data_IF_583278551333
#
_entry.id   IF_583278551333
#
_cell.length_a   1.000
_cell.length_b   1.000
_cell.length_c   1.000
_cell.angle_alpha   90.00
_cell.angle_beta   90.00
_cell.angle_gamma   90.00
#
_symmetry.space_group_name_H-M   'P 1'
#
loop_
_entity.id
_entity.type
_entity.pdbx_description
1 polymer ?
#
# COMPACT_ATOMS: atom_id res chain seq x y z
N UNK A 1 15.49 -8.67 18.98
CA UNK A 1 15.14 -10.01 18.95
C UNK A 1 14.19 -10.55 17.72
N UNK A 2 14.81 -11.55 17.20
CA UNK A 2 14.11 -12.33 15.89
C UNK A 2 12.85 -13.02 16.59
N UNK A 3 12.86 -13.32 17.62
CA UNK A 3 11.43 -13.87 17.99
C UNK A 3 10.91 -13.19 19.15
N UNK A 4 10.42 -12.99 19.23
CA UNK A 4 9.25 -12.08 20.73
C UNK A 4 8.92 -12.91 21.29
N UNK A 5 8.56 -13.97 21.04
CA UNK A 5 7.01 -15.02 21.44
C UNK A 5 7.68 -15.78 21.99
N UNK A 6 8.67 -16.27 20.93
CA UNK A 6 9.73 -17.64 22.12
C UNK A 6 10.42 -17.15 23.30
N UNK A 7 10.80 -18.65 23.65
CA UNK A 7 11.82 -18.60 25.26
C UNK A 7 12.85 -18.91 24.44
N UNK A 8 13.37 -19.93 23.91
CA UNK A 8 14.53 -20.21 23.38
C UNK A 8 15.67 -20.09 22.72
N UNK A 9 15.47 -18.40 22.30
CA UNK A 9 16.10 -17.73 21.13
C UNK A 9 16.70 -16.53 22.05
N UNK A 10 18.36 -16.21 22.28
CA UNK A 10 18.78 -14.94 22.30
C UNK A 10 19.08 -14.14 20.87
N UNK A 11 18.83 -14.68 19.68
CA UNK A 11 19.44 -14.48 18.61
C UNK A 11 18.63 -12.87 18.16
N UNK A 12 19.44 -11.87 17.71
CA UNK A 12 19.02 -10.68 17.52
C UNK A 12 19.38 -9.96 16.14
N UNK A 13 18.87 -9.31 15.70
CA UNK A 13 19.54 -8.23 14.41
C UNK A 13 19.47 -6.95 14.47
N UNK A 14 19.80 -6.12 13.76
CA UNK A 14 19.60 -4.41 13.21
C UNK A 14 18.77 -4.13 12.18
N UNK A 15 18.21 -3.38 13.53
CA UNK A 15 17.06 -2.95 12.97
C UNK A 15 17.18 -1.40 12.48
N UNK A 16 17.17 -0.81 11.13
CA UNK A 16 17.24 0.38 10.36
C UNK A 16 15.95 1.45 10.87
N UNK A 17 16.44 2.54 11.59
CA UNK A 17 15.33 3.94 11.65
C UNK A 17 16.48 5.15 11.18
N UNK A 18 15.42 5.64 10.89
CA UNK A 18 15.85 7.01 10.48
C UNK A 18 15.38 8.10 11.70
N UNK A 19 15.97 9.37 12.15
CA UNK A 19 15.93 10.17 13.01
C UNK A 19 15.50 11.59 12.26
N UNK A 20 14.68 12.54 13.17
CA UNK A 20 14.80 14.05 13.03
C UNK A 20 14.09 14.95 14.00
N UNK A 21 15.21 15.27 15.06
CA UNK A 21 14.78 16.47 15.98
C UNK A 21 15.01 17.80 15.96
N UNK A 22 14.60 18.18 14.33
CA UNK A 22 15.87 19.41 14.48
C UNK A 22 14.46 20.16 15.15
N UNK A 23 12.97 20.39 14.85
CA UNK A 23 12.09 20.54 16.03
C UNK A 23 11.45 20.26 17.08
N UNK A 24 12.19 18.91 17.61
CA UNK A 24 11.77 18.80 18.87
C UNK A 24 12.05 19.19 20.36
N UNK A 25 10.96 19.49 21.05
CA UNK A 25 10.92 20.02 21.80
C UNK A 25 11.18 19.17 23.42
N UNK A 26 12.51 19.18 23.60
CA UNK A 26 12.82 18.05 24.69
C UNK A 26 12.34 18.11 26.17
N UNK A 27 12.19 16.97 26.55
CA UNK A 27 11.16 17.22 27.90
C UNK A 27 9.60 16.54 27.76
N UNK A 28 8.90 17.50 26.72
CA UNK A 28 7.43 17.54 26.38
C UNK A 28 7.10 16.93 24.78
N UNK A 29 8.28 17.39 24.08
CA UNK A 29 7.19 17.44 22.67
C UNK A 29 7.61 15.70 22.57
N UNK A 30 6.22 15.56 21.45
CA UNK A 30 5.81 13.86 21.00
C UNK A 30 7.12 13.61 19.94
N UNK A 31 6.44 12.23 19.66
CA UNK A 31 7.37 11.62 18.70
C UNK A 31 6.50 10.83 17.88
N UNK A 32 6.55 11.49 16.51
CA UNK A 32 5.96 10.96 15.51
C UNK A 32 6.51 9.35 15.10
N UNK A 33 5.80 8.70 15.20
CA UNK A 33 6.60 7.31 14.96
C UNK A 33 5.76 6.53 13.32
N UNK A 34 6.56 6.45 12.03
CA UNK A 34 6.66 5.88 11.48
C UNK A 34 6.50 4.69 11.43
N UNK A 35 5.23 3.89 11.37
CA UNK A 35 5.43 2.26 11.56
C UNK A 35 5.62 1.88 9.73
N UNK A 36 6.75 1.20 9.68
CA UNK A 36 7.47 1.05 8.09
C UNK A 36 6.26 -0.11 7.79
N UNK A 37 6.43 0.26 6.47
CA UNK A 37 5.73 -0.47 5.66
C UNK A 37 6.62 -1.72 4.53
N UNK A 38 6.22 -2.59 3.67
CA UNK A 38 7.13 -3.31 2.95
C UNK A 38 8.15 -2.76 1.97
N UNK A 39 9.13 -2.34 2.78
CA UNK A 39 9.64 -1.31 1.97
C UNK A 39 11.16 -0.90 2.53
N UNK A 40 11.91 -0.46 1.60
CA UNK A 40 13.19 0.48 2.33
C UNK A 40 12.59 1.96 3.12
N UNK A 41 13.10 1.81 4.52
CA UNK A 41 12.28 2.99 4.89
C UNK A 41 12.59 4.55 4.53
N UNK A 42 13.70 4.00 3.62
CA UNK A 42 13.82 5.80 3.25
C UNK A 42 13.28 6.24 2.13
N UNK A 43 12.75 5.26 1.31
CA UNK A 43 11.22 5.36 0.45
C UNK A 43 9.89 5.84 1.26
N UNK A 44 9.85 5.37 2.31
CA UNK A 44 8.94 6.07 2.77
C UNK A 44 8.86 7.56 3.71
N UNK A 45 9.61 7.54 3.96
CA UNK A 45 10.60 9.19 4.55
C UNK A 45 10.13 9.68 3.59
N UNK A 46 10.95 10.16 2.39
CA UNK A 46 10.62 10.77 1.33
C UNK A 46 9.10 10.94 1.04
N UNK A 47 8.37 10.20 0.62
CA UNK A 47 7.17 9.78 0.45
C UNK A 47 5.89 10.16 1.59
N UNK A 48 6.13 10.78 2.84
CA UNK A 48 5.31 10.81 3.90
C UNK A 48 5.45 12.46 4.19
N UNK A 49 5.85 13.12 3.12
CA UNK A 49 5.80 14.80 3.90
C UNK A 49 4.90 15.54 4.74
N UNK A 50 3.46 14.98 5.31
CA UNK A 50 2.83 15.08 6.14
C UNK A 50 3.84 15.31 7.50
N UNK A 51 4.36 14.27 7.75
CA UNK A 51 5.43 14.20 9.14
C UNK A 51 6.27 15.61 8.81
N UNK A 52 6.97 15.80 8.26
CA UNK A 52 7.38 16.91 7.83
C UNK A 52 6.63 18.06 8.02
N UNK A 53 5.64 18.53 7.45
CA UNK A 53 5.33 19.50 7.21
C UNK A 53 4.46 19.95 8.61
N UNK A 54 4.31 18.83 9.92
CA UNK A 54 3.85 19.09 10.70
C UNK A 54 4.92 18.99 11.99
N UNK A 55 5.85 18.72 11.81
CA UNK A 55 7.31 18.63 12.95
C UNK A 55 7.26 19.84 14.03
N UNK A 56 7.55 20.91 12.95
CA UNK A 56 7.22 22.09 13.54
C UNK A 56 6.04 22.97 14.31
N UNK A 57 4.98 22.56 14.41
CA UNK A 57 3.83 23.05 14.67
C UNK A 57 3.73 22.10 15.76
N UNK A 58 3.59 20.53 15.82
CA UNK A 58 3.84 19.93 16.62
C UNK A 58 5.05 20.20 18.14
N UNK A 59 6.17 20.34 17.56
CA UNK A 59 7.42 20.68 18.43
C UNK A 59 8.00 19.20 18.64
N UNK A 60 8.00 18.19 17.09
CA UNK A 60 7.74 16.42 17.19
C UNK A 60 9.40 16.50 17.02
N UNK A 61 9.68 15.33 17.81
CA UNK A 61 10.62 14.19 17.42
C UNK A 61 10.10 13.38 15.83
N UNK A 62 10.55 13.24 14.57
CA UNK A 62 10.86 12.27 14.20
C UNK A 62 11.12 10.93 14.07
N UNK A 63 10.59 9.74 13.99
CA UNK A 63 11.25 8.70 13.46
C UNK A 63 10.57 7.97 12.58
N UNK A 64 11.24 7.35 11.62
CA UNK A 64 10.75 6.37 10.68
C UNK A 64 11.27 4.93 10.65
N UNK A 65 10.68 3.98 11.19
CA UNK A 65 11.40 2.36 11.41
C UNK A 65 10.75 1.51 10.38
N UNK A 66 11.84 0.97 9.93
CA UNK A 66 11.82 -0.08 9.33
C UNK A 66 11.10 -1.02 9.65
N UNK A 67 10.50 -1.77 8.47
CA UNK A 67 10.00 -3.38 9.09
C UNK A 67 11.22 -4.50 8.57
N UNK A 68 10.78 -5.27 9.84
CA UNK A 68 11.97 -6.41 9.53
C UNK A 68 11.46 -7.58 8.10
N UNK A 69 12.59 -7.64 7.64
CA UNK A 69 12.84 -8.44 6.14
C UNK A 69 12.80 -7.26 5.13
N UNK A 70 12.92 -5.85 5.20
CA UNK A 70 12.94 -5.19 4.51
C UNK A 70 13.81 -4.12 3.66
N UNK A 71 14.30 -3.51 3.33
CA UNK A 71 15.19 -2.66 3.37
C UNK A 71 16.50 -3.39 3.79
N UNK A 72 17.19 -2.48 4.83
CA UNK A 72 18.29 -2.90 5.42
C UNK A 72 18.16 -3.68 6.60
N UNK A 73 16.74 -4.01 7.13
CA UNK A 73 16.32 -4.48 8.04
C UNK A 73 16.26 -6.31 8.29
N UNK A 74 17.59 -6.92 8.14
CA UNK A 74 17.56 -8.30 7.45
C UNK A 74 17.53 -9.73 8.43
N UNK A 75 17.20 -9.84 9.58
CA UNK A 75 16.99 -10.57 10.67
C UNK A 75 18.18 -11.91 10.70
N UNK A 76 18.10 -12.55 9.11
CA UNK A 76 19.44 -13.37 8.98
C UNK A 76 20.55 -12.77 7.34
N UNK A 77 20.62 -11.38 7.07
CA UNK A 77 21.14 -11.06 6.24
C UNK A 77 20.74 -11.62 4.63
N UNK A 78 21.63 -11.90 4.39
CA UNK A 78 21.78 -12.46 2.86
C UNK A 78 20.78 -13.75 2.63
N UNK A 79 20.65 -14.41 4.19
CA UNK A 79 19.99 -15.86 4.29
C UNK A 79 18.75 -15.33 4.67
N UNK A 80 18.24 -14.42 4.63
CA UNK A 80 16.77 -14.20 5.56
C UNK A 80 15.61 -14.59 4.74
N UNK A 81 16.04 -14.49 3.08
CA UNK A 81 15.07 -15.54 1.98
C UNK A 81 15.09 -16.40 1.22
N UNK A 82 16.27 -17.27 2.33
CA UNK A 82 16.55 -18.61 1.42
C UNK A 82 15.50 -19.50 1.74
N UNK A 83 15.04 -19.72 2.70
CA UNK A 83 14.34 -20.72 2.99
C UNK A 83 13.08 -20.32 3.86
N UNK A 84 11.84 -21.24 4.00
CA UNK A 84 10.84 -20.88 4.86
C UNK A 84 11.00 -20.97 6.58
N UNK A 85 12.02 -21.68 6.80
CA UNK A 85 12.48 -21.38 8.53
C UNK A 85 12.85 -19.97 8.99
N UNK A 86 14.06 -19.35 7.54
CA UNK A 86 14.22 -18.04 8.22
C UNK A 86 12.98 -16.97 7.77
N UNK A 87 12.32 -17.33 7.02
CA UNK A 87 11.46 -16.75 6.56
C UNK A 87 10.17 -16.20 7.91
N UNK A 88 9.98 -17.61 8.29
CA UNK A 88 9.24 -17.69 9.20
C UNK A 88 9.02 -16.68 10.45
N UNK A 89 9.29 -15.78 10.58
CA UNK A 89 9.78 -14.69 11.68
C UNK A 89 9.07 -13.10 10.59
N UNK A 90 8.52 -13.21 9.18
CA UNK A 90 8.25 -12.10 8.99
C UNK A 90 6.77 -12.34 9.10
N UNK A 91 6.38 -11.69 10.06
CA UNK A 91 5.12 -11.28 10.37
C UNK A 91 4.70 -10.19 10.98
N UNK A 92 3.40 -9.42 10.69
CA UNK A 92 2.67 -8.43 11.05
C UNK A 92 2.90 -8.44 12.88
N UNK A 93 2.99 -9.28 13.40
CA UNK A 93 2.92 -9.10 15.29
C UNK A 93 4.30 -8.98 15.53
N UNK A 94 5.38 -10.05 14.94
CA UNK A 94 6.43 -9.46 14.82
C UNK A 94 7.48 -8.28 14.91
N UNK A 95 6.74 -7.13 14.03
CA UNK A 95 7.15 -6.17 13.38
C UNK A 95 6.79 -5.19 14.20
N UNK A 96 5.80 -5.35 14.93
CA UNK A 96 4.17 -4.44 15.90
C UNK A 96 5.51 -5.13 17.03
N UNK A 97 5.99 -6.00 17.71
CA UNK A 97 6.89 -6.31 18.73
C UNK A 97 8.68 -5.26 18.45
N UNK A 98 8.82 -5.28 17.35
CA UNK A 98 9.59 -4.43 17.31
C UNK A 98 10.08 -2.89 17.05
N UNK A 99 8.88 -2.91 16.82
CA UNK A 99 8.45 -1.19 16.77
C UNK A 99 8.46 -0.60 18.17
N UNK A 100 7.57 -1.57 19.66
CA UNK A 100 7.40 -1.29 20.50
C UNK A 100 8.45 -1.37 21.62
N UNK A 101 9.34 -2.17 21.56
CA UNK A 101 11.16 -2.24 21.52
C UNK A 101 11.68 -1.07 20.72
N UNK A 102 11.95 -0.29 19.81
CA UNK A 102 12.47 0.52 19.51
C UNK A 102 11.96 1.77 20.28
N UNK A 103 10.59 2.19 20.31
CA UNK A 103 10.20 3.01 20.80
C UNK A 103 10.40 3.16 22.30
N UNK A 104 10.47 1.91 23.36
CA UNK A 104 11.19 1.89 24.54
C UNK A 104 12.51 2.26 24.63
N UNK A 105 13.19 1.93 23.84
CA UNK A 105 14.80 2.30 23.98
C UNK A 105 15.09 3.63 23.65
N UNK A 106 14.32 4.49 22.71
CA UNK A 106 14.70 5.85 22.09
C UNK A 106 14.11 6.74 23.22
N UNK A 107 13.28 5.79 24.25
CA UNK A 107 12.44 6.83 25.52
C UNK A 107 13.78 6.54 26.34
N UNK A 108 14.44 5.86 26.56
CA UNK A 108 15.11 5.20 27.21
C UNK A 108 16.92 6.08 27.29
N UNK A 109 16.84 6.00 25.82
CA UNK A 109 18.22 6.45 25.39
C UNK A 109 18.56 7.84 24.91
N UNK A 110 17.37 8.17 24.72
CA UNK A 110 17.44 10.03 24.41
C UNK A 110 16.99 10.51 25.47
N UNK A 111 17.72 11.27 25.82
CA UNK A 111 18.30 12.63 26.85
C UNK A 111 16.73 13.42 26.95
N UNK A 112 15.29 13.95 27.33
CA UNK A 112 14.33 14.19 27.61
C UNK A 112 13.17 13.65 26.94
N UNK A 113 13.55 12.02 26.56
CA UNK A 113 12.50 11.70 25.59
C UNK A 113 11.28 10.50 26.44
N UNK A 114 12.15 10.41 28.15
CA UNK A 114 11.24 9.48 28.54
C UNK A 114 9.59 9.53 28.70
N UNK A 115 9.45 10.72 28.90
CA UNK A 115 7.80 11.18 28.81
C UNK A 115 6.98 11.63 27.67
N UNK A 116 7.80 11.86 26.31
CA UNK A 116 7.40 12.23 24.88
C UNK A 116 6.42 11.45 24.91
N UNK A 117 4.90 11.30 24.10
CA UNK A 117 3.91 10.79 24.13
C UNK A 117 4.44 10.39 22.89
N UNK A 118 3.67 9.04 22.13
CA UNK A 118 4.29 8.64 20.78
C UNK A 118 3.15 8.56 20.12
N UNK A 119 3.06 9.13 19.31
CA UNK A 119 1.94 8.21 17.93
C UNK A 119 2.40 7.75 17.19
N UNK A 120 1.67 6.77 16.67
CA UNK A 120 2.09 6.30 15.23
C UNK A 120 1.25 6.51 14.19
N UNK A 121 2.24 6.77 12.85
CA UNK A 121 1.28 7.02 11.72
C UNK A 121 2.10 6.01 10.83
N UNK A 122 0.95 6.07 9.89
CA UNK A 122 1.44 4.60 8.70
C UNK A 122 0.74 4.91 7.47
N UNK A 123 0.81 4.67 6.34
CA UNK A 123 0.25 4.81 5.18
C UNK A 123 0.16 3.21 4.72
N UNK A 124 -0.89 2.80 3.98
CA UNK A 124 -0.92 1.57 3.54
C UNK A 124 -1.11 -0.01 4.73
N UNK A 125 -0.08 -0.46 3.99
CA UNK A 125 0.64 -1.68 4.99
C UNK A 125 1.19 -1.28 6.53
N UNK A 126 1.94 0.00 5.98
CA UNK A 126 2.53 0.96 7.28
C UNK A 126 0.91 1.31 8.23
N UNK A 127 -0.17 2.05 7.72
CA UNK A 127 -1.16 2.13 8.28
C UNK A 127 -2.16 1.15 9.25
N UNK A 128 -1.92 -0.25 8.64
CA UNK A 128 -2.56 -0.87 9.52
C UNK A 128 -1.61 -1.41 10.94
N UNK A 129 -0.35 -1.43 10.38
CA UNK A 129 0.40 -1.64 11.35
C UNK A 129 0.71 -0.76 12.18
N UNK A 130 -0.33 0.56 12.23
CA UNK A 130 -0.12 1.95 13.31
C UNK A 130 -1.40 1.74 13.97
N UNK A 131 -2.72 1.42 13.20
CA UNK A 131 -3.15 1.05 14.19
C UNK A 131 -3.39 -0.54 14.99
N UNK A 132 -2.82 -1.36 14.35
CA UNK A 132 -2.45 -2.70 15.27
C UNK A 132 -1.56 -2.32 16.45
N UNK A 133 -0.79 -1.36 16.06
CA UNK A 133 0.36 -0.95 17.34
C UNK A 133 -0.02 -0.23 18.26
N UNK A 134 -1.30 0.50 17.98
CA UNK A 134 -2.58 1.46 19.22
C UNK A 134 -3.21 -0.02 19.99
N UNK A 135 -3.78 -0.67 19.05
CA UNK A 135 -4.53 -1.56 19.87
C UNK A 135 -3.66 -2.76 20.50
N UNK A 136 -2.44 -3.18 20.17
CA UNK A 136 -1.66 -4.03 20.71
C UNK A 136 -0.92 -3.35 21.88
N UNK A 137 -0.25 -2.50 21.92
CA UNK A 137 0.52 -2.21 23.00
C UNK A 137 0.02 -0.26 22.96
N UNK A 138 -1.47 -0.11 23.87
CA UNK A 138 -1.93 0.77 23.83
C UNK A 138 -0.81 1.30 25.42
N UNK A 139 -0.31 0.96 25.86
CA UNK A 139 0.80 1.83 26.93
C UNK A 139 2.14 2.17 26.16
N UNK A 140 2.67 1.95 24.84
CA UNK A 140 3.31 2.30 24.31
C UNK A 140 3.38 3.54 23.69
N UNK A 141 2.23 3.73 22.42
CA UNK A 141 1.29 4.63 21.47
C UNK A 141 0.39 5.22 21.92
N UNK A 142 0.17 6.52 22.54
CA UNK A 142 -1.02 7.02 22.88
C UNK A 142 -2.07 7.59 22.09
N UNK A 143 -1.46 7.14 20.42
CA UNK A 143 -2.81 7.39 19.34
C UNK A 143 -2.59 6.48 18.04
N UNK A 144 -2.74 6.66 17.48
CA UNK A 144 -2.55 6.08 16.02
C UNK A 144 -3.66 6.51 14.67
N UNK A 145 -2.62 7.40 13.69
CA UNK A 145 -3.04 7.88 12.29
C UNK A 145 -2.78 6.43 11.25
N UNK A 146 -4.15 6.04 10.47
CA UNK A 146 -3.78 5.28 9.71
C UNK A 146 -4.57 5.22 8.46
N UNK A 147 -3.88 5.79 7.90
CA UNK A 147 -4.01 6.36 6.28
C UNK A 147 -3.83 5.60 5.14
N UNK A 148 -5.07 5.53 4.64
CA UNK A 148 -5.41 4.22 3.33
C UNK A 148 -5.37 3.05 4.00
N UNK A 149 -5.54 2.28 5.37
CA UNK A 149 -5.09 1.13 5.92
C UNK A 149 -6.20 0.07 5.97
N UNK A 150 -6.20 -0.54 4.90
CA UNK A 150 -7.26 -1.63 4.32
C UNK A 150 -7.52 -3.20 5.91
N UNK A 151 -7.49 -2.80 6.93
CA UNK A 151 -7.54 -3.93 7.65
C UNK A 151 -9.06 -4.66 7.53
N UNK A 152 -9.90 -4.47 6.79
CA UNK A 152 -11.18 -5.44 6.13
C UNK A 152 -10.88 -6.16 5.14
N UNK A 153 -9.77 -6.08 4.43
CA UNK A 153 -9.39 -6.36 3.20
C UNK A 153 -9.32 -8.10 3.39
N UNK A 154 -9.65 -8.35 4.13
CA UNK A 154 -9.85 -10.22 4.24
C UNK A 154 -10.45 -10.91 3.96
N UNK A 155 -10.48 -12.10 4.34
CA UNK A 155 -11.55 -13.30 3.71
C UNK A 155 -12.65 -12.86 4.64
N UNK A 156 -13.62 -13.04 4.55
CA UNK A 156 -15.15 -12.69 5.12
C UNK A 156 -15.69 -11.04 5.29
N UNK A 157 -14.73 -10.67 5.09
CA UNK A 157 -15.08 -9.27 5.81
C UNK A 157 -15.71 -8.57 4.63
N UNK A 158 -15.63 -8.27 3.30
CA UNK A 158 -15.53 -7.30 2.23
C UNK A 158 -15.60 -8.30 0.97
N UNK A 159 -16.65 -7.94 -0.11
CA UNK A 159 -16.49 -8.74 -1.08
C UNK A 159 -15.72 -8.89 -2.11
N UNK A 160 -14.90 -9.79 -2.22
CA UNK A 160 -13.79 -9.46 -3.19
C UNK A 160 -13.62 -8.84 -4.58
N UNK A 161 -14.47 -8.40 -4.78
CA UNK A 161 -14.59 -7.41 -6.15
C UNK A 161 -14.60 -5.89 -6.11
N UNK A 162 -14.91 -6.00 -4.81
CA UNK A 162 -15.51 -4.57 -4.14
C UNK A 162 -14.15 -3.52 -4.88
N UNK A 163 -12.85 -3.79 -4.48
CA UNK A 163 -11.67 -3.19 -4.77
C UNK A 163 -11.75 -3.06 -6.47
N UNK A 164 -12.01 -3.62 -7.36
CA UNK A 164 -11.73 -3.56 -8.84
C UNK A 164 -12.92 -2.83 -9.38
N UNK A 165 -13.99 -2.87 -8.73
CA UNK A 165 -15.05 -2.11 -9.24
C UNK A 165 -14.78 -0.61 -8.41
N UNK A 166 -14.01 0.07 -7.65
CA UNK A 166 -13.64 1.18 -7.23
C UNK A 166 -12.38 1.65 -8.40
N UNK A 167 -11.50 0.95 -9.18
CA UNK A 167 -10.50 0.90 -9.88
C UNK A 167 -11.50 1.41 -11.21
N UNK A 168 -12.57 0.64 -11.91
CA UNK A 168 -13.00 1.15 -12.87
C UNK A 168 -13.95 1.83 -13.05
N UNK A 169 -14.96 2.45 -11.90
CA UNK A 169 -15.51 3.83 -11.16
C UNK A 169 -14.24 4.74 -11.65
N UNK A 170 -12.91 4.83 -11.55
CA UNK A 170 -12.19 6.18 -11.55
C UNK A 170 -11.63 6.28 -12.91
N UNK A 171 -11.58 4.95 -13.99
CA UNK A 171 -11.59 4.84 -14.96
C UNK A 171 -12.70 5.57 -15.33
N UNK A 172 -14.05 5.29 -15.41
CA UNK A 172 -15.38 5.80 -15.57
C UNK A 172 -15.40 6.61 -15.84
N UNK A 173 -15.03 7.86 -14.32
CA UNK A 173 -16.00 8.78 -14.07
C UNK A 173 -14.29 9.88 -14.80
N UNK A 174 -13.36 9.65 -14.91
CA UNK A 174 -11.56 10.31 -15.34
C UNK A 174 -12.38 10.51 -17.11
N UNK A 175 -12.92 9.77 -18.15
CA UNK A 175 -12.75 9.43 -19.67
C UNK A 175 -14.11 8.84 -19.86
N UNK A 176 -14.88 9.40 -20.77
CA UNK A 176 -15.78 8.90 -21.81
C UNK A 176 -15.16 7.92 -22.54
N UNK A 177 -15.74 6.58 -21.93
CA UNK A 177 -15.46 5.25 -23.05
C UNK A 177 -13.98 4.54 -22.69
N UNK A 178 -13.80 5.35 -22.04
CA UNK A 178 -11.97 4.47 -21.14
C UNK A 178 -12.06 3.40 -20.56
N UNK A 179 -12.99 3.21 -18.97
CA UNK A 179 -13.25 2.00 -19.13
C UNK A 179 -13.18 0.69 -19.90
N UNK A 180 -14.50 1.29 -20.92
CA UNK A 180 -15.18 0.08 -21.52
C UNK A 180 -13.69 -0.26 -22.75
N UNK A 181 -12.96 0.87 -23.14
CA UNK A 181 -11.73 0.20 -24.17
C UNK A 181 -10.91 -0.32 -23.09
N UNK A 182 -10.93 -0.40 -22.21
CA UNK A 182 -10.09 -1.42 -21.10
C UNK A 182 -10.69 -2.52 -21.35
N UNK A 183 -12.20 -2.64 -20.84
CA UNK A 183 -12.89 -4.14 -20.88
C UNK A 183 -12.31 -4.72 -22.06
N UNK A 184 -12.95 -4.06 -23.68
CA UNK A 184 -13.05 -4.43 -24.35
C UNK A 184 -11.68 -4.95 -24.90
N UNK A 185 -10.19 -4.71 -24.44
CA UNK A 185 -9.21 -4.83 -24.75
C UNK A 185 -8.66 -6.61 -24.49
N UNK A 186 -9.47 -7.04 -23.19
CA UNK A 186 -8.87 -8.36 -23.83
C UNK A 186 -9.44 -9.46 -24.41
N UNK A 187 -10.64 -9.33 -25.09
CA UNK A 187 -10.63 -9.69 -25.96
C UNK A 187 -10.15 -9.88 -27.03
N UNK A 188 -9.74 -8.02 -27.57
CA UNK A 188 -8.45 -8.07 -28.33
C UNK A 188 -7.45 -9.06 -28.34
N UNK A 189 -6.98 -8.92 -27.04
CA UNK A 189 -5.70 -9.67 -26.88
C UNK A 189 -5.84 -10.95 -27.10
N UNK A 190 -7.21 -12.15 -26.58
CA UNK A 190 -7.04 -12.83 -26.66
C UNK A 190 -7.30 -13.52 -28.00
N UNK A 191 -7.71 -12.75 -28.99
CA UNK A 191 -8.25 -13.05 -30.24
C UNK A 191 -6.97 -12.88 -31.17
N UNK A 192 -6.03 -11.84 -31.14
CA UNK A 192 -5.15 -11.70 -31.25
C UNK A 192 -3.75 -12.64 -31.06
N UNK A 193 -3.70 -13.40 -29.54
CA UNK A 193 -2.38 -14.43 -29.19
C UNK A 193 -2.90 -15.42 -29.68
N UNK A 194 -4.00 -15.75 -30.25
CA UNK A 194 -4.45 -17.10 -30.59
C UNK A 194 -3.65 -17.52 -32.03
N UNK A 195 -2.92 -16.65 -32.50
CA UNK A 195 -2.21 -16.38 -33.38
C UNK A 195 -0.88 -16.38 -33.39
N UNK A 196 0.07 -17.00 -34.30
CA UNK A 196 1.88 -16.89 -34.03
C UNK A 196 1.91 -14.83 -35.00
N UNK A 197 1.49 -14.58 -35.57
CA UNK A 197 1.65 -13.57 -36.24
C UNK A 197 0.61 -12.56 -35.56
N UNK A 198 -0.55 -12.60 -34.83
CA UNK A 198 -0.92 -12.16 -33.45
C UNK A 198 0.20 -11.80 -32.56
N UNK A 199 1.01 -12.76 -31.71
CA UNK A 199 1.99 -12.69 -30.32
C UNK A 199 2.87 -11.75 -31.21
N UNK A 200 3.65 -12.02 -32.28
CA UNK A 200 4.25 -11.01 -33.22
C UNK A 200 3.82 -9.66 -33.24
N UNK A 201 2.83 -9.19 -33.56
CA UNK A 201 2.09 -7.79 -33.92
C UNK A 201 1.94 -7.26 -32.76
N UNK A 202 1.44 -7.81 -31.26
CA UNK A 202 1.40 -7.71 -30.27
C UNK A 202 3.13 -7.22 -29.19
N UNK A 203 3.65 -7.83 -29.61
CA UNK A 203 5.08 -7.65 -29.14
C UNK A 203 5.55 -6.57 -29.38
N UNK A 204 5.61 -6.50 -31.01
CA UNK A 204 6.47 -5.12 -31.86
C UNK A 204 5.07 -4.19 -31.57
N UNK A 205 3.73 -3.69 -31.56
CA UNK A 205 3.05 -2.53 -31.02
C UNK A 205 3.59 -2.18 -29.56
N UNK A 206 3.52 -3.13 -28.40
CA UNK A 206 3.64 -2.94 -27.22
C UNK A 206 5.47 -2.35 -26.65
N UNK A 207 6.16 -2.64 -27.73
CA UNK A 207 7.56 -2.40 -27.76
C UNK A 207 8.66 -3.23 -26.73
N UNK A 208 7.88 -4.53 -26.27
CA UNK A 208 8.15 -5.73 -25.64
C UNK A 208 9.67 -5.70 -25.76
N UNK A 209 10.38 -6.01 -24.69
CA UNK A 209 11.85 -6.48 -24.26
C UNK A 209 11.89 -7.77 -25.18
N UNK A 210 11.31 -8.40 -24.60
CA UNK A 210 10.92 -10.07 -25.08
C UNK A 210 9.92 -10.42 -25.51
N UNK A 211 9.92 -10.31 -26.80
CA UNK A 211 8.77 -11.17 -28.03
C UNK A 211 8.05 -12.54 -27.09
N UNK A 212 6.04 -12.18 -26.99
CA UNK A 212 5.56 -13.29 -26.56
C UNK A 212 5.72 -14.35 -27.54
N UNK A 213 5.62 -15.44 -26.87
CA UNK A 213 5.65 -16.76 -27.43
C UNK A 213 4.45 -17.46 -27.86
N UNK A 214 4.02 -17.82 -26.91
CA UNK A 214 2.68 -18.42 -26.64
C UNK A 214 1.46 -17.85 -25.70
N UNK A 215 0.61 -18.64 -25.36
CA UNK A 215 -0.54 -18.15 -24.90
C UNK A 215 -0.29 -18.01 -23.36
N UNK A 216 0.69 -18.54 -22.94
CA UNK A 216 1.25 -18.32 -21.53
C UNK A 216 1.61 -16.78 -21.45
N UNK A 217 2.42 -16.48 -22.02
CA UNK A 217 3.24 -15.39 -21.78
C UNK A 217 2.24 -14.07 -21.85
N UNK A 218 1.45 -14.50 -23.66
CA UNK A 218 0.04 -13.70 -23.53
C UNK A 218 -0.72 -13.32 -22.23
N UNK A 219 -0.68 -14.20 -21.27
CA UNK A 219 -1.77 -13.70 -20.44
C UNK A 219 -0.24 -13.74 -19.14
N UNK A 220 0.80 -13.34 -18.96
CA UNK A 220 1.43 -12.39 -18.10
C UNK A 220 1.47 -11.24 -18.55
N UNK A 221 1.42 -11.10 -19.83
CA UNK A 221 1.00 -9.69 -20.40
C UNK A 221 -0.24 -8.98 -20.02
N UNK A 222 -1.30 -9.96 -20.04
CA UNK A 222 -2.61 -9.23 -19.13
C UNK A 222 -2.59 -8.97 -18.25
N UNK A 223 -1.88 -10.00 -17.27
CA UNK A 223 -1.88 -9.40 -15.65
C UNK A 223 -1.09 -8.65 -15.08
N UNK A 224 0.14 -8.15 -16.41
CA UNK A 224 0.44 -6.85 -16.67
C UNK A 224 0.21 -4.95 -16.50
N UNK A 225 -0.95 -5.44 -17.46
CA UNK A 225 -1.82 -4.94 -17.86
C UNK A 225 -2.72 -4.26 -16.81
N UNK A 226 -2.95 -5.65 -16.19
CA UNK A 226 -4.09 -5.33 -14.87
C UNK A 226 -3.92 -4.42 -13.99
N UNK A 227 -2.21 -4.66 -13.67
CA UNK A 227 -1.52 -4.33 -12.65
C UNK A 227 -0.81 -2.56 -12.89
N UNK A 228 -1.28 -2.23 -14.06
CA UNK A 228 -1.05 -0.87 -14.44
C UNK A 228 -2.59 -0.05 -14.54
N UNK A 229 -3.42 -0.52 -14.33
CA UNK A 229 -4.42 0.32 -14.37
C UNK A 229 -4.57 0.50 -12.68
N UNK A 230 -4.72 -1.14 -12.23
CA UNK A 230 -4.46 -0.83 -10.51
C UNK A 230 -3.88 0.47 -10.07
N UNK A 231 -2.23 0.16 -10.05
CA UNK A 231 -1.62 0.82 -9.71
C UNK A 231 -1.97 2.65 -10.34
N UNK A 232 -2.50 2.85 -11.56
CA UNK A 232 -2.87 4.19 -11.63
C UNK A 232 -4.05 4.35 -11.10
N UNK A 233 -4.68 3.82 -10.39
CA UNK A 233 -5.92 3.92 -9.65
C UNK A 233 -5.35 4.75 -8.40
N UNK A 234 -4.55 3.69 -8.07
CA UNK A 234 -3.70 3.84 -6.96
C UNK A 234 -2.93 5.54 -6.47
N UNK A 235 -2.22 5.79 -7.50
CA UNK A 235 -1.57 6.86 -7.48
C UNK A 235 -2.16 8.24 -8.21
N UNK A 236 -3.25 7.97 -8.23
CA UNK A 236 -4.13 9.29 -9.00
C UNK A 236 -4.21 10.46 -8.46
N UNK A 237 -2.93 11.12 -8.72
CA UNK A 237 -2.86 12.52 -7.47
C UNK A 237 -2.81 13.68 -8.04
N UNK A 238 -3.06 14.48 -7.60
CA UNK A 238 -3.68 15.77 -8.63
C UNK A 238 -2.14 16.53 -9.27
N UNK A 239 -1.64 16.11 -8.43
CA UNK A 239 -0.31 16.86 -9.27
C UNK A 239 0.87 15.74 -9.35
N UNK A 240 2.03 16.25 -10.40
CA UNK A 240 3.18 14.99 -10.55
C UNK A 240 3.67 14.76 -9.01
N UNK A 241 3.66 13.10 -9.62
CA UNK A 241 4.64 12.55 -8.63
C UNK A 241 5.18 10.96 -8.69
N UNK A 242 6.48 11.05 -8.15
CA UNK A 242 7.09 9.80 -8.08
C UNK A 242 6.95 8.94 -6.86
N UNK A 243 6.01 7.78 -6.64
CA UNK A 243 5.83 6.86 -5.69
C UNK A 243 6.06 5.70 -6.13
N UNK A 244 5.33 5.18 -7.16
CA UNK A 244 5.20 3.63 -7.72
C UNK A 244 6.10 4.11 -9.34
N UNK A 245 5.96 5.10 -9.99
CA UNK A 245 6.61 5.53 -11.27
C UNK A 245 6.57 7.00 -11.47
N UNK A 246 7.52 8.02 -11.74
CA UNK A 246 7.39 9.04 -12.04
C UNK A 246 5.46 9.11 -13.48
N UNK A 247 4.79 9.87 -12.52
CA UNK A 247 3.73 10.01 -13.37
C UNK A 247 3.01 11.35 -13.56
N UNK A 248 2.68 12.16 -14.34
CA UNK A 248 1.69 13.10 -14.56
C UNK A 248 0.92 13.79 -13.52
N UNK A 249 0.37 14.82 -13.16
CA UNK A 249 -1.08 15.18 -12.54
C UNK A 249 -2.10 14.36 -13.33
N UNK A 250 -2.98 13.54 -12.07
CA UNK A 250 -3.80 13.04 -12.74
C UNK A 250 -3.90 11.80 -13.78
N UNK A 251 -3.20 11.00 -13.38
CA UNK A 251 -2.16 9.55 -14.30
C UNK A 251 -4.10 9.21 -15.40
N UNK A 252 -4.91 8.89 -14.50
CA UNK A 252 -5.86 8.23 -15.07
C UNK A 252 -6.59 9.07 -16.39
N UNK A 253 -6.57 10.30 -15.81
CA UNK A 253 -7.47 11.43 -16.86
C UNK A 253 -6.70 11.45 -18.09
N UNK A 254 -5.38 11.71 -17.78
CA UNK A 254 -4.08 11.35 -19.34
C UNK A 254 -4.07 10.44 -20.06
N UNK A 255 -4.09 9.04 -19.71
CA UNK A 255 -4.62 7.89 -20.19
C UNK A 255 -5.82 7.95 -20.72
N UNK A 256 -6.73 8.14 -20.42
CA UNK A 256 -8.11 8.38 -20.68
C UNK A 256 -8.27 9.04 -22.20
N UNK A 257 -7.31 9.75 -22.08
CA UNK A 257 -6.98 10.92 -23.55
C UNK A 257 -7.25 9.88 -24.61
N UNK A 258 -6.30 8.77 -24.99
CA UNK A 258 -5.70 7.93 -25.68
C UNK A 258 -7.17 6.53 -25.36
N UNK A 259 -7.86 6.37 -24.80
CA UNK A 259 -8.95 5.20 -24.38
C UNK A 259 -10.20 5.67 -24.55
N UNK A 260 -10.84 6.75 -25.75
CA UNK A 260 -11.70 7.16 -25.90
C UNK A 260 -13.26 6.45 -26.70
N UNK A 261 -12.88 5.57 -27.55
CA UNK A 261 -13.85 5.16 -28.29
C UNK A 261 -13.35 3.64 -28.06
N UNK A 262 -14.63 2.77 -27.49
CA UNK A 262 -14.53 1.21 -27.16
C UNK A 262 -14.82 0.53 -28.54
N UNK A 263 -15.29 1.21 -29.48
CA UNK A 263 -15.69 0.41 -30.68
C UNK A 263 -14.74 0.32 -31.88
N UNK A 264 -13.54 0.78 -31.58
CA UNK A 264 -12.17 0.82 -32.66
C UNK A 264 -12.25 -0.77 -32.72
N UNK A 265 -11.59 -1.01 -33.89
CA UNK A 265 -10.86 -2.67 -34.28
C UNK A 265 -9.79 -2.79 -33.18
N UNK A 266 -9.82 -4.28 -33.10
CA UNK A 266 -8.34 -4.83 -31.68
C UNK A 266 -7.37 -3.93 -32.48
N UNK A 267 -6.98 -4.09 -33.51
CA UNK A 267 -5.57 -3.42 -33.18
C UNK A 267 -5.63 -2.14 -33.44
N UNK A 268 -6.05 -1.37 -33.59
CA UNK A 268 -6.35 0.06 -33.41
C UNK A 268 -6.31 0.46 -31.62
N UNK A 269 -7.46 -0.33 -31.13
CA UNK A 269 -7.67 -0.27 -29.86
C UNK A 269 -6.63 -0.40 -29.19
N UNK A 270 -5.62 -1.65 -29.25
CA UNK A 270 -4.88 -2.06 -28.59
C UNK A 270 -3.35 -1.30 -28.92
N UNK A 271 -3.46 -0.75 -29.86
CA UNK A 271 -2.13 0.86 -30.48
C UNK A 271 -3.05 2.04 -28.91
N UNK A 272 -3.95 1.87 -29.09
CA UNK A 272 -4.04 3.44 -27.60
C UNK A 272 -4.24 2.75 -26.64
N UNK A 273 -4.35 1.25 -26.32
CA UNK A 273 -3.67 0.56 -24.72
C UNK A 273 -2.46 0.61 -24.83
N UNK A 274 -1.72 0.63 -25.89
CA UNK A 274 0.07 1.04 -25.64
C UNK A 274 0.61 2.18 -25.28
N UNK A 275 -0.09 3.36 -25.88
CA UNK A 275 0.12 4.64 -25.80
C UNK A 275 -0.40 4.92 -24.32
N UNK A 276 -1.76 4.81 -23.85
CA UNK A 276 -2.03 4.43 -22.37
C UNK A 276 -0.55 4.06 -21.11
N UNK A 277 -0.23 2.49 -21.93
CA UNK A 277 0.59 1.74 -20.99
C UNK A 277 1.94 2.42 -20.47
N UNK A 278 2.30 2.97 -21.85
CA UNK A 278 3.81 3.51 -22.35
C UNK A 278 3.59 5.17 -21.22
N UNK A 279 2.32 5.75 -21.26
CA UNK A 279 2.02 6.93 -19.93
C UNK A 279 3.06 6.51 -18.72
N UNK A 280 2.65 5.02 -18.13
CA UNK A 280 2.96 4.54 -16.80
C UNK A 280 4.48 4.15 -16.34
N UNK A 281 5.08 3.10 -17.41
CA UNK A 281 6.51 2.78 -17.55
C UNK A 281 7.08 3.78 -18.36
N UNK A 282 7.33 4.74 -19.17
CA UNK A 282 7.98 5.33 -19.70
C UNK A 282 7.50 6.98 -19.50
N UNK A 283 7.55 7.66 -19.06
CA UNK A 283 6.63 8.87 -18.57
C UNK A 283 8.17 9.93 -18.52
N UNK A 284 9.18 9.40 -18.66
CA UNK A 284 10.40 10.29 -18.86
C UNK A 284 10.87 9.83 -20.01
N UNK A 285 10.46 9.30 -20.71
CA UNK A 285 10.88 9.12 -22.00
C UNK A 285 12.30 8.19 -22.35
N UNK A 286 12.74 7.42 -21.17
CA UNK A 286 13.76 6.25 -21.35
C UNK A 286 13.67 5.38 -21.06
N UNK A 287 12.71 4.62 -21.43
CA UNK A 287 12.31 3.12 -21.65
C UNK A 287 12.82 2.76 -23.06
N UNK A 288 13.78 2.01 -23.27
CA UNK A 288 13.83 1.52 -24.84
C UNK A 288 12.91 0.43 -25.16
N UNK A 289 12.20 -1.09 -23.99
CA UNK A 289 11.52 -1.25 -24.30
C UNK A 289 10.45 -1.29 -23.19
N UNK A 290 9.46 -2.28 -23.30
CA UNK A 290 9.02 -2.14 -22.07
C UNK A 290 8.83 -4.27 -21.74
N UNK A 291 8.86 -4.34 -20.34
CA UNK A 291 9.70 -5.32 -19.47
C UNK A 291 8.27 -5.78 -18.73
N UNK A 292 7.20 -6.80 -19.40
CA UNK A 292 6.40 -7.45 -18.76
C UNK A 292 6.74 -8.31 -17.49
N UNK A 293 8.03 -8.77 -17.62
CA UNK A 293 8.30 -9.31 -16.25
C UNK A 293 8.32 -8.27 -14.71
N UNK A 294 8.87 -7.51 -15.10
CA UNK A 294 8.97 -6.40 -14.30
C UNK A 294 7.80 -6.06 -13.23
N UNK A 295 7.54 -6.12 -12.47
CA UNK A 295 6.90 -5.21 -11.20
C UNK A 295 6.44 -3.71 -11.87
N UNK A 296 5.26 -3.34 -11.06
CA UNK A 296 4.49 -1.86 -11.14
C UNK A 296 5.24 -1.35 -9.85
N UNK A 297 5.86 -1.81 -9.20
CA UNK A 297 5.81 -1.41 -7.97
C UNK A 297 7.64 -2.04 -7.56
N UNK A 298 8.24 -1.05 -8.43
CA UNK A 298 10.07 -1.38 -8.20
C UNK A 298 10.34 -1.08 -6.93
N UNK A 299 9.95 0.14 -6.21
CA UNK A 299 10.80 0.38 -4.76
C UNK A 299 9.92 -0.13 -3.56
N UNK A 300 9.04 -0.91 -3.99
CA UNK A 300 8.45 -2.00 -2.87
C UNK A 300 9.11 -3.69 -2.65
N UNK A 301 9.10 -3.71 -1.14
CA UNK A 301 10.07 -5.01 -1.16
C UNK A 301 9.07 -6.58 -1.23
N UNK A 302 9.25 -6.63 -3.03
CA UNK A 302 7.82 -7.70 -3.41
C UNK A 302 7.84 -8.89 -2.84
N UNK A 303 9.24 -9.56 -2.28
CA UNK A 303 9.89 -11.16 -2.32
C UNK A 303 9.26 -11.53 -0.91
N UNK A 304 9.25 -10.11 0.50
CA UNK A 304 8.99 -10.33 1.48
C UNK A 304 7.30 -10.17 1.35
N UNK A 305 6.62 -9.05 0.82
CA UNK A 305 5.34 -8.96 0.60
C UNK A 305 4.62 -10.22 0.31
N UNK A 306 5.15 -11.02 -0.96
CA UNK A 306 4.59 -12.65 -1.71
C UNK A 306 4.57 -13.58 -0.62
N UNK A 307 5.72 -13.81 0.31
CA UNK A 307 5.72 -14.26 1.46
C UNK A 307 4.77 -13.88 2.39
N UNK A 308 4.37 -12.89 2.75
CA UNK A 308 3.25 -12.11 3.74
C UNK A 308 1.88 -12.68 3.24
N UNK A 309 1.89 -12.63 1.61
CA UNK A 309 0.61 -12.86 1.55
C UNK A 309 0.30 -14.42 1.45
N UNK A 310 1.31 -15.23 1.64
CA UNK A 310 1.16 -16.55 1.60
C UNK A 310 1.37 -17.11 2.64
N UNK A 311 1.17 -16.46 3.65
CA UNK A 311 1.22 -16.63 4.89
C UNK A 311 -0.32 -16.16 5.77
N UNK A 312 -0.04 -15.08 6.60
CA UNK A 312 -0.38 -13.84 7.22
C UNK A 312 -2.09 -12.86 5.98
N UNK A 313 -1.32 -12.62 4.93
CA UNK A 313 -1.89 -11.37 4.28
C UNK A 313 -2.66 -12.26 3.40
N UNK A 314 -3.39 -13.03 3.66
CA UNK A 314 -4.64 -13.17 2.63
C UNK A 314 -5.43 -12.53 2.13
N UNK A 315 -5.57 -11.59 1.08
CA UNK A 315 -6.81 -10.96 0.84
C UNK A 315 -7.15 -11.00 -0.50
N UNK A 316 -8.54 -12.01 -0.55
CA UNK A 316 -9.30 -12.44 -1.60
C UNK A 316 -9.66 -10.91 -2.83
N UNK A 317 -9.32 -11.43 -3.63
CA UNK A 317 -9.65 -10.19 -4.73
C UNK A 317 -10.47 -11.05 -6.19
N UNK A 318 -11.06 -10.69 -6.11
CA UNK A 318 -12.27 -11.51 -7.52
C UNK A 318 -12.21 -10.30 -8.71
N UNK A 319 -12.71 -10.22 -10.53
CA UNK A 319 -13.21 -9.80 -11.44
C UNK A 319 -14.55 -10.63 -11.89
N UNK A 320 -15.16 -10.02 -12.17
CA UNK A 320 -16.56 -10.55 -12.96
C UNK A 320 -16.30 -9.71 -14.55
N UNK A 321 -15.89 -8.88 -14.84
CA UNK A 321 -15.70 -8.19 -16.30
C UNK A 321 -17.31 -7.64 -16.56
N UNK A 322 -18.27 -7.64 -15.27
CA UNK A 322 -19.49 -6.79 -15.31
C UNK A 322 -19.76 -5.17 -14.62
N UNK A 323 -19.41 -5.67 -13.19
CA UNK A 323 -19.36 -4.40 -12.61
C UNK A 323 -18.10 -3.85 -12.49
N UNK A 324 -17.03 -4.46 -13.14
CA UNK A 324 -15.45 -4.03 -13.18
C UNK A 324 -14.84 -4.04 -14.88
N UNK A 325 -14.00 -3.38 -15.25
CA UNK A 325 -13.48 -3.39 -16.49
C UNK A 325 -12.17 -4.50 -16.51
N UNK A 326 -12.28 -5.67 -16.07
CA UNK A 326 -11.16 -6.44 -15.68
C UNK A 326 -11.70 -7.74 -16.58
N UNK A 327 -10.64 -8.70 -16.78
CA UNK A 327 -11.34 -10.03 -17.58
C UNK A 327 -11.72 -10.83 -16.16
N UNK A 328 -12.63 -11.45 -16.42
CA UNK A 328 -13.67 -12.20 -15.30
C UNK A 328 -12.56 -13.31 -14.49
N UNK A 329 -12.38 -13.07 -13.37
CA UNK A 329 -11.11 -13.97 -12.56
C UNK A 329 -11.89 -13.69 -10.98
N UNK A 330 -12.56 -15.69 -10.58
CA UNK A 330 -12.55 -15.93 -9.53
C UNK A 330 -11.74 -16.29 -8.63
N UNK A 331 -12.14 -15.90 -7.37
CA UNK A 331 -11.02 -16.06 -6.33
C UNK A 331 -11.39 -17.49 -5.71
N UNK A 332 -9.94 -18.65 -5.94
CA UNK A 332 -10.09 -19.68 -5.88
C UNK A 332 -8.73 -20.17 -4.74
N UNK A 333 -9.11 -20.16 -3.44
CA UNK A 333 -8.85 -20.54 -2.42
C UNK A 333 -7.60 -21.52 -2.23
N UNK A 334 -8.37 -22.60 -2.80
CA UNK A 334 -7.66 -23.67 -3.10
C UNK A 334 -6.52 -23.98 -3.66
N UNK A 335 -6.46 -23.26 -4.90
CA UNK A 335 -5.51 -23.37 -6.27
C UNK A 335 -4.43 -22.02 -5.53
N UNK A 336 -4.74 -20.95 -5.26
CA UNK A 336 -3.97 -20.33 -4.47
C UNK A 336 -3.04 -20.58 -3.27
N UNK A 337 -3.21 -21.38 -2.43
CA UNK A 337 -2.90 -22.11 -1.47
C UNK A 337 -2.10 -23.29 -2.17
N UNK A 338 -2.10 -23.83 -3.10
CA UNK A 338 -0.98 -25.00 -3.80
C UNK A 338 -0.19 -24.04 -3.92
N UNK A 339 -0.34 -22.72 -4.71
CA UNK A 339 0.88 -21.94 -5.23
C UNK A 339 1.97 -21.68 -4.56
N UNK A 340 1.03 -20.91 -3.22
CA UNK A 340 1.77 -20.86 -2.25
C UNK A 340 2.95 -21.42 -1.54
N UNK A 341 2.34 -22.95 -1.72
CA UNK A 341 3.10 -24.39 -0.92
C UNK A 341 4.15 -24.86 -1.89
N UNK A 342 3.67 -23.88 -3.18
CA UNK A 342 4.80 -24.75 -4.43
C UNK A 342 6.12 -23.39 -4.34
N UNK A 343 5.87 -22.07 -4.02
CA UNK A 343 6.85 -21.51 -4.29
C UNK A 343 7.35 -21.42 -2.73
N UNK A 344 6.65 -21.64 -1.46
CA UNK A 344 7.52 -20.96 -0.31
C UNK A 344 7.75 -22.21 0.63
N UNK A 345 6.47 -23.55 0.13
CA UNK A 345 6.28 -24.68 1.46
C UNK A 345 5.79 -24.51 2.69
N UNK A 346 4.41 -23.21 2.38
CA UNK A 346 3.94 -22.67 3.28
C UNK A 346 2.85 -22.73 2.86
N UNK A 347 1.57 -22.99 4.05
CA UNK A 347 0.31 -22.63 3.62
C UNK A 347 -0.57 -21.35 4.24
N UNK A 348 -1.07 -20.66 3.54
CA UNK A 348 -1.84 -19.51 4.29
C UNK A 348 -2.99 -19.62 4.83
N UNK A 349 -2.30 -18.77 6.29
CA UNK A 349 -3.87 -18.47 7.21
C UNK A 349 -4.86 -17.94 7.09
N UNK A 350 -5.96 -17.84 6.60
CA UNK A 350 -6.55 -16.61 6.54
C UNK A 350 -7.61 -16.21 7.06
N UNK A 351 -7.82 -16.54 8.09
CA UNK A 351 -8.45 -16.34 9.48
C UNK A 351 -7.25 -15.65 10.63
N UNK A 352 -5.78 -15.96 10.39
CA UNK A 352 -4.83 -15.25 11.35
C UNK A 352 -5.00 -13.88 10.98
N UNK A 353 -5.35 -12.51 10.58
CA UNK A 353 -5.07 -11.32 11.02
C UNK A 353 -6.50 -11.24 11.96
N UNK A 354 -7.73 -11.78 11.39
CA UNK A 354 -8.85 -11.58 11.73
C UNK A 354 -8.80 -12.13 13.66
N UNK A 355 -8.42 -13.56 13.79
CA UNK A 355 -8.05 -14.15 15.06
C UNK A 355 -7.22 -12.86 15.91
N UNK A 356 -5.90 -12.28 15.18
CA UNK A 356 -5.19 -11.45 16.02
C UNK A 356 -5.65 -10.20 16.53
N UNK A 357 -6.31 -9.39 15.10
CA UNK A 357 -6.63 -8.24 15.39
C UNK A 357 -8.19 -7.71 15.52
N UNK A 358 -9.34 -8.87 15.47
CA UNK A 358 -10.28 -8.51 15.82
C UNK A 358 -11.10 -8.29 14.67
N UNK A 359 -10.95 -8.45 13.24
CA UNK A 359 -11.89 -7.90 12.17
C UNK A 359 -12.27 -6.86 12.37
N UNK A 360 -13.67 -6.81 12.04
CA UNK A 360 -14.42 -6.05 12.22
C UNK A 360 -14.50 -5.65 13.71
N UNK A 361 -14.84 -6.14 14.67
CA UNK A 361 -14.78 -6.30 16.47
C UNK A 361 -13.96 -5.15 16.96
N UNK A 362 -13.28 -3.84 16.71
CA UNK A 362 -12.30 -3.49 16.77
C UNK A 362 -13.19 -1.95 17.76
N UNK A 363 -14.29 -1.50 18.57
CA UNK A 363 -14.91 -1.03 19.12
C UNK A 363 -14.42 -0.73 21.01
N UNK A 364 -13.45 -2.10 21.31
CA UNK A 364 -13.13 -1.58 22.39
C UNK A 364 -11.88 -0.67 22.17
N UNK A 365 -11.12 -0.41 21.18
CA UNK A 365 -9.84 -0.07 21.47
C UNK A 365 -10.46 1.74 20.90
N UNK A 366 -9.42 2.61 20.80
CA UNK A 366 -9.48 3.76 21.78
C UNK A 366 -8.24 4.77 20.76
N UNK A 367 -8.85 6.43 20.43
CA UNK A 367 -7.65 7.13 19.70
C UNK A 367 -6.66 6.56 18.68
N UNK A 368 -7.83 6.39 17.26
CA UNK A 368 -7.20 5.49 15.90
C UNK A 368 -8.10 6.43 14.94
N UNK A 369 -7.69 7.27 14.43
CA UNK A 369 -7.94 7.47 13.05
C UNK A 369 -7.57 6.74 11.87
N UNK A 370 -8.86 6.52 11.15
CA UNK A 370 -8.78 5.80 9.63
C UNK A 370 -9.13 7.13 8.65
N UNK A 371 -7.99 7.68 7.86
CA UNK A 371 -8.50 8.36 6.75
C UNK A 371 -8.36 7.49 5.84
N UNK A 372 -9.04 7.85 4.22
CA UNK A 372 -9.42 6.73 3.30
C UNK A 372 -9.64 7.46 2.31
N UNK A 373 -8.62 7.74 0.90
CA UNK A 373 -9.57 8.28 -0.36
C UNK A 373 -10.55 7.51 -1.22
N UNK A 374 -11.68 8.34 -1.82
CA UNK A 374 -12.31 7.64 -2.17
C UNK A 374 -12.17 7.27 -3.59
N UNK A 375 -11.19 8.10 -4.05
CA UNK A 375 -10.36 7.14 -5.47
C UNK A 375 -9.41 6.52 -5.24
N UNK A 376 -8.95 5.99 -3.95
CA UNK A 376 -8.49 4.88 -3.89
C UNK A 376 -9.21 3.75 -3.51
N UNK A 377 -8.50 2.46 -4.10
CA UNK A 377 -8.92 1.61 -4.54
C UNK A 377 -9.10 0.42 -2.54
N UNK A 378 -7.83 0.97 -2.04
CA UNK A 378 -7.76 0.22 -1.01
C UNK A 378 -9.00 0.74 0.04
N UNK A 379 -9.45 1.48 -0.33
CA UNK A 379 -10.51 2.39 0.69
C UNK A 379 -11.52 0.92 0.77
N UNK A 380 -11.86 0.42 -0.08
CA UNK A 380 -12.29 -0.97 0.04
C UNK A 380 -12.62 -1.58 0.94
N UNK A 381 -11.32 -2.27 1.44
CA UNK A 381 -10.74 -2.57 3.03
C UNK A 381 -10.72 -1.63 4.21
N UNK A 382 -11.18 -0.70 3.68
CA UNK A 382 -10.60 0.75 4.96
C UNK A 382 -11.80 0.70 5.66
N UNK A 383 -11.37 1.45 6.80
CA UNK A 383 -12.25 2.11 7.58
C UNK A 383 -12.89 3.14 7.89
N UNK A 384 -14.15 3.21 7.21
CA UNK A 384 -14.84 4.56 6.18
C UNK A 384 -15.93 5.36 7.01
N UNK A 385 -16.38 4.67 8.37
CA UNK A 385 -17.58 5.30 8.76
C UNK A 385 -16.74 5.33 10.64
N UNK A 386 -17.32 6.02 11.11
CA UNK A 386 -16.88 6.03 12.84
C UNK A 386 -17.33 5.06 13.38
N UNK A 387 -16.36 4.30 14.31
CA UNK A 387 -16.64 2.92 14.96
C UNK A 387 -17.13 3.37 16.57
N UNK A 388 -16.83 4.12 16.99
CA UNK A 388 -17.23 5.11 18.23
C UNK A 388 -16.05 6.21 18.15
N UNK A 389 -16.57 7.37 19.12
CA UNK A 389 -15.86 8.28 19.42
C UNK A 389 -14.61 8.70 19.97
N UNK A 390 -14.11 7.92 20.24
CA UNK A 390 -12.15 7.45 19.97
C UNK A 390 -12.11 6.60 19.05
N UNK A 391 -12.73 5.92 17.98
CA UNK A 391 -12.22 5.65 16.63
C UNK A 391 -12.87 6.23 15.04
N UNK A 392 -12.02 6.94 14.64
CA UNK A 392 -12.39 8.19 13.80
C UNK A 392 -12.38 7.56 12.55
N UNK A 393 -13.20 7.39 11.75
CA UNK A 393 -13.09 7.94 9.69
C UNK A 393 -13.58 9.34 9.38
N UNK A 394 -11.92 9.34 8.25
CA UNK A 394 -12.50 10.58 7.54
C UNK A 394 -12.26 9.98 6.27
N UNK A 395 -13.17 10.55 5.31
CA UNK A 395 -13.64 10.03 3.90
C UNK A 395 -12.93 11.22 3.48
N UNK A 396 -12.43 11.30 2.29
CA UNK A 396 -11.40 12.28 1.42
C UNK A 396 -11.80 12.13 -0.13
N UNK A 397 -12.98 12.77 -0.52
CA UNK A 397 -13.45 11.71 -2.21
C UNK A 397 -12.33 12.40 -3.15
N UNK A 398 -11.67 13.17 -2.70
CA UNK A 398 -10.77 13.58 -4.01
C UNK A 398 -9.22 13.06 -3.48
N UNK A 399 -8.98 12.13 -2.88
CA UNK A 399 -7.81 11.52 -2.17
C UNK A 399 -7.71 9.89 -3.21
N UNK A 400 -6.66 10.07 -3.72
CA UNK A 400 -6.07 8.36 -4.04
C UNK A 400 -5.54 8.29 -2.91
N UNK A 401 -4.32 6.80 -2.63
CA UNK A 401 -3.45 6.35 -1.78
C UNK A 401 -3.16 7.46 -1.24
N UNK A 402 -3.15 7.04 0.38
CA UNK A 402 -3.10 8.19 1.21
C UNK A 402 -2.41 9.44 1.00
N UNK A 403 -3.62 10.13 0.25
CA UNK A 403 -2.40 11.36 -0.37
C UNK A 403 -2.61 12.51 0.94
N UNK A 404 -3.41 12.33 1.98
CA UNK A 404 -2.91 13.13 3.05
C UNK A 404 -1.56 13.29 3.94
N UNK A 405 -0.52 11.86 3.95
CA UNK A 405 0.64 11.81 3.90
C UNK A 405 1.94 12.21 3.05
N UNK A 406 1.26 12.78 2.01
CA UNK A 406 1.85 13.28 1.19
C UNK A 406 2.14 14.75 1.62
N UNK A 407 3.50 15.37 1.08
CA UNK A 407 4.03 16.70 1.92
C UNK A 407 2.91 18.06 1.04
N UNK A 408 2.33 19.06 1.52
CA UNK A 408 1.31 20.10 1.71
C UNK A 408 1.69 20.55 0.25
N UNK A 409 0.74 20.56 -0.97
CA UNK A 409 0.97 21.36 -2.58
C UNK A 409 -0.29 22.38 -2.82
N UNK A 410 0.43 23.18 -3.11
CA UNK A 410 -0.65 24.18 -3.53
C UNK A 410 -2.25 23.57 -4.68
N UNK A 411 -2.15 22.23 -4.89
CA UNK A 411 -2.62 21.56 -6.12
C UNK A 411 -3.69 20.51 -4.89
N UNK A 412 -3.70 20.37 -3.54
CA UNK A 412 -4.01 20.04 -2.78
C UNK A 412 -5.66 19.78 -2.68
N UNK A 413 -6.54 18.57 -3.23
CA UNK A 413 -7.96 19.78 -3.05
C UNK A 413 -8.44 19.79 -1.62
N UNK A 414 -9.63 20.74 -1.65
CA UNK A 414 -9.89 20.93 -0.42
C UNK A 414 -10.05 19.92 0.92
N UNK A 415 -11.12 18.92 0.30
CA UNK A 415 -11.07 17.45 0.85
C UNK A 415 -9.74 17.15 1.73
N UNK A 416 -8.56 17.54 1.30
CA UNK A 416 -7.37 16.68 1.62
C UNK A 416 -6.97 17.73 2.51
N UNK A 417 -6.99 18.84 2.35
CA UNK A 417 -6.53 20.19 3.69
C UNK A 417 -7.52 19.98 4.60
N UNK A 418 -8.98 19.70 4.91
CA UNK A 418 -9.72 19.75 5.67
C UNK A 418 -9.64 18.48 6.53
N UNK A 419 -8.94 17.17 5.77
CA UNK A 419 -8.62 15.72 6.23
C UNK A 419 -7.35 16.24 7.33
N UNK A 420 -6.33 16.83 6.95
CA UNK A 420 -4.98 16.63 7.38
C UNK A 420 -5.14 17.66 8.81
N UNK A 421 -6.43 19.22 8.51
CA UNK A 421 -6.84 19.81 10.01
C UNK A 421 -7.38 19.25 10.68
N UNK A 422 -8.17 18.27 10.54
CA UNK A 422 -8.75 17.20 11.44
C UNK A 422 -7.83 16.46 12.21
N UNK A 423 -6.82 15.79 11.69
CA UNK A 423 -5.98 14.65 11.57
C UNK A 423 -4.91 15.47 12.80
N UNK A 424 -4.57 16.65 12.78
CA UNK A 424 -3.81 17.11 13.46
C UNK A 424 -4.77 17.54 14.70
N UNK A 425 -5.56 18.07 14.54
CA UNK A 425 -6.43 18.41 15.98
C UNK A 425 -6.24 17.11 16.68
N UNK A 426 -7.12 15.71 16.28
CA UNK A 426 -7.05 14.69 17.22
C UNK A 426 -5.49 14.74 17.87
N UNK A 427 -4.46 14.71 17.19
CA UNK A 427 -3.18 14.67 17.70
C UNK A 427 -3.11 15.41 18.77
N UNK A 428 -3.33 16.80 18.46
CA UNK A 428 -3.06 17.87 19.86
C UNK A 428 -3.69 17.20 20.91
N UNK A 429 -5.06 16.50 20.68
CA UNK A 429 -5.77 16.06 21.52
C UNK A 429 -5.09 15.04 22.37
N UNK A 430 -4.72 13.99 21.96
CA UNK A 430 -3.83 13.10 22.52
C UNK A 430 -2.60 13.22 22.90
N UNK A 431 -1.61 14.02 22.49
CA UNK A 431 -0.78 14.52 23.24
C UNK A 431 -0.77 15.38 24.47
N UNK A 432 -2.17 16.70 24.43
CA UNK A 432 -2.20 17.06 25.83
C UNK A 432 -2.81 16.09 26.83
N UNK A 433 -3.61 15.24 26.45
CA UNK A 433 -4.32 14.40 27.46
C UNK A 433 -3.00 13.43 28.23
N UNK A 434 -2.29 13.04 27.36
CA UNK A 434 -1.49 12.20 27.30
C UNK A 434 -0.18 13.23 28.45
N UNK A 435 0.36 13.98 28.31
CA UNK A 435 0.73 15.34 29.23
C UNK A 435 0.20 15.44 30.31
N UNK A 436 -1.10 15.43 30.53
CA UNK A 436 -2.15 15.79 32.04
C UNK A 436 -1.70 14.82 32.63
N UNK A 437 -1.84 13.52 32.61
CA UNK A 437 -1.55 12.34 33.58
C UNK A 437 0.06 12.28 33.66
N UNK A 438 0.91 13.12 33.75
CA UNK A 438 2.23 12.97 34.68
C UNK A 438 2.40 14.15 35.20
#
# INVERSE_FOLDING_TARGET
>A
QIDHFGFDENLTFQQRYLIADQHWKKDNGPILFYTGNEGDITWFCNNTGFMWDVAEELNAMLVFAEHRYYGESLPFGNESFSDSKHLNYLTSEQALADFAVLIEYLKTTIAGARYSPVIAIGGSYGGMLAAWLRMKYPHVVVGALAASAPIWQFDDLIPCGTYFSIVTNDFKQSGRGCSESIRNSWNAINHLSSTEAGLQWLSSTFHLCNPLKNLQDAAVMKNWLSETWVNLAMVNYPYKADFLQPLPAWPIQEVCKFLKDPNLSDKLLLQNVFQAVNLYYNYSGEASCLDISETATKNLGQLGWYYQVCTEMVMPMCTDGVNDMFEPQKWDFDAFSEECYRLWGVRPRPSWILSMYGGKNISSHSNIIFSNGGLDPWSAGGVTQNISDSIIAILIPDGAHHLDLRSRNPGDPESVQQARALEICYMKQWIERAGNNH
#
